data_IF_821285009947
#
_entry.id   IF_821285009947
#
_cell.length_a   1.000
_cell.length_b   1.000
_cell.length_c   1.000
_cell.angle_alpha   90.00
_cell.angle_beta   90.00
_cell.angle_gamma   90.00
#
_symmetry.space_group_name_H-M   'P 1'
#
loop_
_entity.id
_entity.type
_entity.pdbx_description
1 polymer ?
#
# COMPACT_ATOMS: atom_id res chain seq x y z
N UNK A 1 -9.76 -34.45 -15.31
CA UNK A 1 -9.36 -34.00 -16.74
C UNK A 1 -8.35 -33.18 -17.16
N UNK A 2 -8.15 -33.76 -18.33
CA UNK A 2 -6.82 -32.95 -19.01
C UNK A 2 -7.31 -31.68 -19.59
N UNK A 3 -7.27 -30.42 -19.68
CA UNK A 3 -7.75 -29.51 -20.44
C UNK A 3 -7.01 -30.08 -21.63
N UNK A 4 -7.78 -29.36 -22.63
CA UNK A 4 -7.16 -29.14 -24.09
C UNK A 4 -6.87 -27.20 -24.12
N UNK A 5 -6.07 -27.23 -25.49
CA UNK A 5 -5.58 -25.90 -25.71
C UNK A 5 -6.91 -24.73 -25.39
N UNK A 6 -8.06 -24.61 -25.92
CA UNK A 6 -8.98 -23.87 -26.08
C UNK A 6 -9.95 -23.47 -24.55
N UNK A 7 -9.64 -24.39 -23.81
CA UNK A 7 -9.86 -25.16 -22.50
C UNK A 7 -9.06 -23.99 -21.69
N UNK A 8 -7.68 -24.33 -21.91
CA UNK A 8 -6.46 -23.28 -21.24
C UNK A 8 -6.65 -21.74 -21.84
N UNK A 9 -6.60 -21.59 -23.07
CA UNK A 9 -6.71 -19.98 -23.44
C UNK A 9 -8.03 -19.14 -22.52
N UNK A 10 -9.31 -20.13 -22.33
CA UNK A 10 -10.32 -19.22 -21.90
C UNK A 10 -10.11 -19.20 -20.20
N UNK A 11 -8.93 -20.14 -19.18
CA UNK A 11 -8.72 -19.80 -18.18
C UNK A 11 -7.73 -18.61 -18.05
N UNK A 12 -7.05 -18.62 -19.36
CA UNK A 12 -6.12 -17.28 -19.01
C UNK A 12 -6.73 -15.91 -19.36
N UNK A 13 -7.60 -15.93 -20.09
CA UNK A 13 -8.77 -14.84 -20.47
C UNK A 13 -9.40 -14.62 -19.33
N UNK A 14 -10.12 -15.66 -19.03
CA UNK A 14 -10.60 -15.31 -17.39
C UNK A 14 -9.94 -14.64 -16.26
N UNK A 15 -8.58 -15.34 -16.06
CA UNK A 15 -7.59 -13.99 -15.01
C UNK A 15 -7.49 -12.69 -15.34
N UNK A 16 -7.44 -12.79 -16.89
CA UNK A 16 -6.44 -11.29 -16.95
C UNK A 16 -8.22 -10.61 -17.17
N UNK A 17 -9.67 -10.97 -17.42
CA UNK A 17 -10.92 -10.18 -17.25
C UNK A 17 -11.30 -10.05 -15.77
N UNK A 18 -10.81 -10.79 -14.80
CA UNK A 18 -10.52 -10.42 -13.68
C UNK A 18 -9.89 -9.32 -13.00
N UNK A 19 -8.39 -9.05 -13.29
CA UNK A 19 -7.15 -8.63 -12.95
C UNK A 19 -6.63 -9.01 -11.85
N UNK A 20 -6.45 -10.35 -12.23
CA UNK A 20 -6.31 -11.06 -10.55
C UNK A 20 -4.93 -11.75 -11.11
N UNK A 21 -3.74 -11.11 -10.43
CA UNK A 21 -2.29 -11.27 -10.28
C UNK A 21 -1.89 -12.80 -9.84
N UNK A 22 -2.15 -13.74 -10.68
CA UNK A 22 -1.86 -15.25 -10.09
C UNK A 22 -1.55 -15.58 -11.63
N UNK A 23 0.05 -16.25 -11.25
CA UNK A 23 0.38 -17.61 -12.39
C UNK A 23 -0.18 -18.54 -12.04
N UNK A 24 -0.94 -19.12 -13.28
CA UNK A 24 -1.70 -20.61 -13.05
C UNK A 24 -0.24 -21.37 -13.75
N UNK A 25 0.17 -22.41 -13.19
CA UNK A 25 0.38 -23.07 -13.95
C UNK A 25 0.07 -25.17 -14.25
N UNK A 26 -0.71 -25.13 -15.41
CA UNK A 26 -1.26 -26.73 -15.88
C UNK A 26 -0.28 -27.06 -16.33
N UNK A 27 -0.51 -27.97 -15.24
CA UNK A 27 0.74 -29.31 -15.19
C UNK A 27 0.01 -30.37 -15.78
N UNK A 28 0.88 -30.88 -16.87
CA UNK A 28 0.48 -32.52 -17.46
C UNK A 28 -0.34 -33.25 -16.67
N UNK A 29 -1.51 -33.76 -16.81
CA UNK A 29 -2.18 -34.92 -16.07
C UNK A 29 -2.10 -34.61 -14.58
N UNK A 30 -1.86 -33.77 -13.90
CA UNK A 30 -1.97 -33.19 -12.99
C UNK A 30 -3.35 -32.21 -12.00
N UNK A 31 -3.29 -31.02 -12.84
CA UNK A 31 -4.45 -30.24 -12.61
C UNK A 31 -3.96 -28.47 -13.03
N UNK A 32 -4.73 -27.70 -11.85
CA UNK A 32 -4.01 -26.76 -11.84
C UNK A 32 -3.57 -25.94 -11.22
N UNK A 33 -1.93 -25.51 -11.01
CA UNK A 33 -0.99 -25.07 -10.24
C UNK A 33 -1.44 -23.70 -9.80
N UNK A 34 -1.59 -23.15 -8.93
CA UNK A 34 -1.53 -21.77 -8.56
C UNK A 34 -0.41 -21.30 -7.81
N UNK A 35 0.60 -20.25 -8.51
CA UNK A 35 1.41 -19.72 -8.26
C UNK A 35 1.31 -18.50 -7.49
N UNK A 36 1.40 -17.87 -5.98
CA UNK A 36 1.31 -16.60 -5.99
C UNK A 36 2.08 -16.23 -4.45
N UNK A 37 2.96 -15.61 -4.50
CA UNK A 37 3.68 -14.89 -3.16
C UNK A 37 3.06 -15.23 -1.86
N UNK A 38 1.42 -15.01 -2.36
CA UNK A 38 0.41 -14.63 -0.98
C UNK A 38 -0.34 -16.39 -1.39
N UNK A 39 -0.09 -17.28 -1.58
CA UNK A 39 -0.68 -18.60 -1.82
C UNK A 39 -1.68 -18.70 -0.29
N UNK A 40 -0.96 -18.99 0.28
CA UNK A 40 -1.70 -19.32 2.22
C UNK A 40 -2.80 -18.28 2.37
N UNK A 41 -2.49 -16.81 1.84
CA UNK A 41 -3.77 -15.97 1.83
C UNK A 41 -4.79 -16.50 0.68
N UNK A 42 -4.90 -16.60 -0.22
CA UNK A 42 -5.66 -17.27 -1.31
C UNK A 42 -6.40 -18.24 -0.44
N UNK A 43 -5.54 -19.72 -0.31
CA UNK A 43 -6.31 -20.29 0.36
C UNK A 43 -6.74 -20.23 1.60
N UNK A 44 -6.92 -19.34 2.43
CA UNK A 44 -7.57 -18.72 3.40
C UNK A 44 -9.02 -18.25 3.23
N UNK A 45 -8.94 -17.03 1.74
CA UNK A 45 -10.01 -17.13 1.44
C UNK A 45 -11.10 -17.78 0.96
N UNK A 46 -10.62 -19.02 -0.18
CA UNK A 46 -11.27 -19.82 -0.22
C UNK A 46 -11.92 -20.80 0.55
N UNK A 47 -10.93 -21.09 1.74
CA UNK A 47 -11.78 -22.17 2.90
C UNK A 47 -12.94 -21.60 3.44
N UNK A 48 -12.73 -20.37 4.18
CA UNK A 48 -13.46 -19.02 4.39
C UNK A 48 -14.91 -18.87 3.69
N UNK A 49 -14.64 -19.24 2.70
CA UNK A 49 -16.19 -19.02 1.73
C UNK A 49 -17.12 -20.33 1.70
N UNK A 50 -16.92 -21.40 2.35
CA UNK A 50 -17.35 -22.42 2.69
C UNK A 50 -18.52 -22.68 3.65
N UNK A 51 -19.43 -22.21 3.19
CA UNK A 51 -20.61 -22.34 3.57
C UNK A 51 -21.58 -22.92 2.35
N UNK A 52 -21.32 -22.49 0.74
CA UNK A 52 -22.39 -23.59 0.26
C UNK A 52 -20.99 -24.35 -1.10
N UNK A 53 -19.87 -24.50 -0.55
CA UNK A 53 -19.25 -25.51 -1.05
C UNK A 53 -18.31 -26.74 -0.95
N UNK A 54 -19.08 -28.12 -0.82
CA UNK A 54 -18.66 -28.93 -0.63
C UNK A 54 -18.03 -29.43 -1.40
N UNK A 55 -16.57 -29.68 -1.13
CA UNK A 55 -14.96 -29.33 -1.45
C UNK A 55 -15.28 -31.53 -1.61
N UNK A 56 -15.62 -31.92 -2.37
CA UNK A 56 -15.63 -33.40 -2.09
C UNK A 56 -13.83 -33.60 -2.50
N UNK A 57 -13.34 -34.05 -1.20
CA UNK A 57 -11.98 -34.57 -1.53
C UNK A 57 -10.81 -33.72 -1.17
N UNK A 58 -10.22 -33.18 -0.21
CA UNK A 58 -8.94 -33.34 0.43
C UNK A 58 -8.27 -34.40 1.14
N UNK A 59 -7.66 -34.31 0.12
CA UNK A 59 -6.30 -35.16 0.75
C UNK A 59 -5.15 -34.31 0.79
N UNK A 60 -4.83 -33.81 1.91
CA UNK A 60 -3.55 -33.14 2.37
C UNK A 60 -2.79 -34.35 2.17
N UNK A 61 -1.76 -34.02 0.99
CA UNK A 61 -0.25 -34.34 1.23
C UNK A 61 0.62 -33.63 1.58
N UNK A 62 2.06 -34.13 2.48
CA UNK A 62 2.63 -32.83 2.66
C UNK A 62 3.52 -31.55 2.50
N UNK A 63 2.84 -30.83 1.24
CA UNK A 63 3.68 -29.90 0.54
C UNK A 63 2.27 -28.90 -0.07
N UNK A 64 1.72 -28.29 1.16
CA UNK A 64 0.75 -27.25 1.03
C UNK A 64 -0.29 -27.33 -0.51
N UNK A 65 -0.04 -28.26 -1.74
CA UNK A 65 -0.64 -28.74 -2.54
C UNK A 65 -2.31 -28.79 -2.25
N UNK A 66 -3.05 -27.82 -3.16
CA UNK A 66 -4.95 -28.10 -2.67
C UNK A 66 -5.02 -28.63 -4.45
N UNK A 67 -5.58 -30.04 -4.07
CA UNK A 67 -6.54 -30.23 -5.38
C UNK A 67 -7.79 -30.38 -5.34
N UNK A 68 -8.27 -30.20 -6.51
CA UNK A 68 -9.86 -29.86 -6.55
C UNK A 68 -10.34 -30.86 -8.35
N UNK A 69 -11.18 -31.80 -7.93
CA UNK A 69 -11.75 -32.53 -9.02
C UNK A 69 -13.04 -32.04 -9.57
N UNK A 70 -13.15 -31.59 -10.92
CA UNK A 70 -14.40 -31.27 -11.36
C UNK A 70 -14.77 -32.08 -12.43
N UNK A 71 -16.25 -32.38 -12.50
CA UNK A 71 -16.76 -33.29 -13.30
C UNK A 71 -16.67 -32.76 -14.61
N UNK A 72 -16.92 -31.70 -14.76
CA UNK A 72 -16.71 -31.05 -16.04
C UNK A 72 -16.02 -29.50 -16.09
N UNK A 73 -15.84 -29.12 -17.32
CA UNK A 73 -14.93 -27.87 -17.69
C UNK A 73 -15.81 -26.70 -17.10
N UNK A 74 -16.85 -26.62 -17.76
CA UNK A 74 -17.95 -25.17 -17.23
C UNK A 74 -18.29 -25.15 -15.52
N UNK A 75 -18.37 -26.67 -14.95
CA UNK A 75 -18.31 -26.49 -13.27
C UNK A 75 -17.22 -25.80 -12.71
N UNK A 76 -15.80 -26.21 -13.54
CA UNK A 76 -14.28 -26.05 -13.40
C UNK A 76 -14.44 -23.87 -14.01
N UNK A 77 -14.80 -23.69 -14.73
CA UNK A 77 -14.74 -22.07 -15.16
C UNK A 77 -15.31 -21.61 -14.35
N UNK A 78 -16.27 -21.86 -13.66
CA UNK A 78 -17.68 -20.92 -13.41
C UNK A 78 -16.86 -21.26 -11.47
N UNK A 79 -16.24 -21.97 -11.67
CA UNK A 79 -16.02 -21.55 -9.55
C UNK A 79 -14.75 -21.18 -10.08
N UNK A 80 -13.73 -21.19 -10.59
CA UNK A 80 -12.50 -20.39 -11.26
C UNK A 80 -12.91 -18.71 -11.48
N UNK A 81 -14.25 -18.66 -11.75
CA UNK A 81 -14.36 -16.87 -11.92
C UNK A 81 -14.75 -16.75 -10.17
N UNK A 82 -15.78 -17.79 -9.65
CA UNK A 82 -16.31 -17.26 -8.33
C UNK A 82 -14.51 -17.16 -7.37
N UNK A 83 -13.61 -17.92 -7.47
CA UNK A 83 -12.36 -18.00 -6.83
C UNK A 83 -12.02 -16.47 -7.04
N UNK A 84 -11.57 -16.04 -8.37
CA UNK A 84 -11.14 -14.70 -9.05
C UNK A 84 -11.62 -13.64 -8.58
N UNK A 85 -13.18 -13.77 -8.00
CA UNK A 85 -14.01 -12.72 -8.19
C UNK A 85 -13.90 -12.40 -6.30
N UNK A 86 -13.24 -13.97 -5.02
CA UNK A 86 -13.33 -13.90 -4.26
C UNK A 86 -11.89 -13.36 -3.67
N UNK A 87 -10.94 -13.71 -4.42
CA UNK A 87 -9.46 -13.18 -4.34
C UNK A 87 -9.24 -11.92 -5.10
N UNK A 88 -10.33 -11.66 -5.74
CA UNK A 88 -10.14 -10.08 -6.24
C UNK A 88 -10.68 -9.40 -5.00
N UNK A 89 -11.75 -9.70 -4.51
CA UNK A 89 -12.34 -8.79 -3.17
C UNK A 89 -11.40 -8.86 -2.13
N UNK A 90 -10.88 -9.88 -1.48
CA UNK A 90 -9.84 -9.86 -0.23
C UNK A 90 -8.69 -9.39 -0.98
N UNK A 91 -7.75 -9.53 -2.24
CA UNK A 91 -6.98 -9.28 -2.45
C UNK A 91 -6.71 -8.75 -3.55
N UNK A 92 -7.64 -7.02 -3.78
CA UNK A 92 -7.52 -6.32 -5.24
C UNK A 92 -6.34 -5.43 -5.19
N UNK A 93 -5.78 -6.47 -6.34
CA UNK A 93 -4.95 -5.84 -7.05
C UNK A 93 -3.59 -5.53 -6.64
N UNK A 94 -2.06 -5.51 -6.89
CA UNK A 94 -0.85 -5.40 -6.47
C UNK A 94 -1.09 -3.62 -5.98
N UNK A 95 -0.45 -3.48 -5.34
CA UNK A 95 -0.45 -2.36 -4.58
C UNK A 95 0.94 -1.76 -5.89
N UNK A 96 0.53 -0.88 -6.72
CA UNK A 96 1.52 -0.30 -7.94
C UNK A 96 2.96 0.67 -7.11
N UNK A 97 3.75 -0.09 -6.57
CA UNK A 97 4.68 0.35 -6.28
C UNK A 97 5.69 1.48 -6.89
N UNK A 98 5.82 2.58 -6.02
CA UNK A 98 6.31 3.80 -7.29
C UNK A 98 8.22 3.40 -6.55
N UNK A 99 8.71 3.81 -7.74
CA UNK A 99 10.51 3.45 -7.08
C UNK A 99 11.18 4.42 -6.37
N UNK A 100 10.60 5.55 -6.25
CA UNK A 100 11.08 6.32 -5.72
C UNK A 100 10.93 6.28 -3.95
N UNK A 101 9.55 5.81 -3.97
CA UNK A 101 9.15 5.99 -2.58
C UNK A 101 9.39 4.33 -2.28
N UNK A 102 9.57 3.41 -2.89
CA UNK A 102 9.97 2.16 -2.67
C UNK A 102 11.71 2.31 -2.24
N UNK A 103 12.63 3.06 -2.69
CA UNK A 103 13.51 3.61 -2.30
C UNK A 103 13.68 4.14 -0.89
N UNK A 104 12.70 5.31 -1.02
CA UNK A 104 12.65 6.00 0.11
C UNK A 104 11.85 4.79 1.38
N UNK A 105 10.77 3.97 1.49
CA UNK A 105 9.90 3.82 2.72
C UNK A 105 9.58 2.15 2.16
N UNK A 106 10.46 1.25 1.81
CA UNK A 106 10.05 -0.40 1.25
C UNK A 106 8.91 -0.92 2.89
N UNK A 107 9.32 -0.18 3.95
CA UNK A 107 8.35 -0.92 4.91
C UNK A 107 7.39 -0.03 4.66
N UNK A 108 6.29 0.73 4.11
CA UNK A 108 5.43 1.64 4.17
C UNK A 108 4.50 0.78 3.03
N UNK A 109 5.15 -0.10 2.42
CA UNK A 109 4.19 -0.53 1.19
C UNK A 109 4.10 -2.13 1.64
N UNK A 110 4.54 -2.62 3.10
CA UNK A 110 4.37 -3.99 3.20
C UNK A 110 3.20 -3.55 4.40
N UNK A 111 3.13 -2.51 5.36
CA UNK A 111 1.88 -2.28 6.08
C UNK A 111 0.97 -1.44 5.59
N UNK A 112 0.83 -0.80 4.66
CA UNK A 112 -0.22 -0.63 3.39
C UNK A 112 -0.86 -1.88 2.68
N UNK A 113 -0.44 -2.09 2.25
CA UNK A 113 -0.68 -3.64 1.83
C UNK A 113 -1.35 -4.49 2.98
N UNK A 114 -0.91 -4.57 4.26
CA UNK A 114 -1.51 -5.65 5.34
C UNK A 114 -2.71 -4.69 5.38
N UNK A 115 -2.67 -3.21 5.67
CA UNK A 115 -4.11 -2.37 5.71
C UNK A 115 -5.18 -2.96 4.99
N UNK A 116 -4.99 -2.95 3.56
CA UNK A 116 -5.76 -3.09 2.26
C UNK A 116 -6.69 -4.48 2.99
N UNK A 117 -5.43 -5.35 2.91
CA UNK A 117 -6.18 -6.87 3.36
C UNK A 117 -6.92 -6.78 4.20
N UNK A 118 -6.49 -6.62 5.33
CA UNK A 118 -7.51 -6.01 6.81
C UNK A 118 -8.90 -5.22 6.15
N UNK A 119 -8.88 -4.49 5.49
CA UNK A 119 -10.02 -3.68 4.86
C UNK A 119 -10.97 -4.22 4.50
N UNK A 120 -10.62 -5.20 3.46
CA UNK A 120 -10.93 -5.52 2.44
C UNK A 120 -11.76 -7.09 3.03
N UNK A 121 -11.17 -7.58 3.88
CA UNK A 121 -11.66 -9.16 4.57
C UNK A 121 -13.41 -8.08 6.08
N UNK A 122 -13.07 -6.81 5.68
CA UNK A 122 -14.21 -6.57 6.96
C UNK A 122 -13.78 -5.66 7.62
N UNK A 123 -12.46 -5.78 8.52
CA UNK A 123 -11.93 -5.15 10.00
C UNK A 123 -11.87 -3.64 9.40
N UNK A 124 -12.85 -2.59 9.66
CA UNK A 124 -12.54 -1.64 8.76
C UNK A 124 -11.93 -0.61 10.47
N UNK A 125 -12.19 -0.70 11.54
CA UNK A 125 -11.51 0.17 12.89
C UNK A 125 -10.23 -0.53 12.71
N UNK A 126 -9.48 -2.32 12.40
CA UNK A 126 -8.68 -2.45 12.82
C UNK A 126 -6.84 -2.06 11.80
N UNK A 127 -7.98 -2.22 10.29
CA UNK A 127 -7.37 -1.53 9.31
C UNK A 127 -7.50 0.13 9.31
N UNK A 128 -7.52 1.13 10.16
CA UNK A 128 -7.84 2.22 10.30
C UNK A 128 -6.32 2.48 11.25
N UNK A 129 -6.46 1.74 11.97
CA UNK A 129 -5.10 1.93 12.89
C UNK A 129 -3.70 1.11 12.08
N UNK A 130 -3.81 0.46 11.46
CA UNK A 130 -2.55 0.03 10.61
C UNK A 130 -2.30 1.07 9.14
N UNK A 131 -3.17 1.44 8.59
CA UNK A 131 -3.50 2.41 7.58
C UNK A 131 -2.33 3.75 8.19
N UNK A 132 -2.66 3.92 9.41
CA UNK A 132 -2.46 4.88 10.36
C UNK A 132 -0.70 5.17 10.25
N UNK A 133 -0.75 3.96 11.00
CA UNK A 133 0.85 3.63 11.19
C UNK A 133 1.62 3.60 9.53
N UNK A 134 1.06 2.98 8.57
CA UNK A 134 2.08 3.36 7.02
C UNK A 134 1.62 4.45 6.63
N UNK A 135 0.92 5.17 7.10
CA UNK A 135 0.77 6.83 6.65
C UNK A 135 2.24 7.72 7.51
N UNK A 136 2.11 7.21 9.28
CA UNK A 136 3.52 7.08 9.70
C UNK A 136 4.93 7.24 9.32
N UNK A 137 4.97 5.80 8.84
CA UNK A 137 6.31 5.19 8.43
C UNK A 137 6.61 6.00 7.16
N UNK A 138 5.70 6.10 6.36
CA UNK A 138 5.94 6.87 4.81
C UNK A 138 6.33 8.44 5.40
N UNK A 139 5.77 9.20 5.98
CA UNK A 139 6.13 10.30 6.63
C UNK A 139 7.71 10.87 6.96
N UNK A 140 7.67 9.86 8.07
CA UNK A 140 9.04 9.96 8.72
C UNK A 140 10.25 9.32 7.76
N UNK A 141 10.24 8.24 7.16
CA UNK A 141 10.67 8.79 6.16
C UNK A 141 11.40 9.67 4.97
N UNK A 142 10.11 9.94 4.83
CA UNK A 142 10.39 11.32 3.76
C UNK A 142 10.79 12.24 4.87
N UNK A 143 10.45 12.66 5.56
CA UNK A 143 11.11 13.65 6.85
C UNK A 143 12.37 13.58 7.28
N UNK A 144 13.02 12.38 7.89
CA UNK A 144 14.65 12.17 7.72
C UNK A 144 15.31 12.44 6.14
N UNK A 145 14.59 12.49 4.83
CA UNK A 145 15.22 12.58 3.71
C UNK A 145 14.87 14.06 3.86
N UNK A 146 14.53 14.83 3.76
CA UNK A 146 14.31 16.51 3.88
C UNK A 146 15.26 16.93 5.01
N UNK A 147 14.94 16.36 6.04
CA UNK A 147 15.40 17.01 7.35
C UNK A 147 16.45 16.14 8.13
N UNK A 148 17.58 15.84 7.63
CA UNK A 148 18.47 14.54 7.98
C UNK A 148 19.18 15.21 9.58
N UNK A 149 19.03 17.21 9.72
CA UNK A 149 19.68 16.84 10.95
C UNK A 149 18.67 17.11 12.25
N UNK A 150 17.52 16.31 11.95
CA UNK A 150 16.13 16.45 13.05
C UNK A 150 16.13 14.92 13.27
N UNK A 151 17.10 14.03 12.69
CA UNK A 151 16.86 12.76 12.74
C UNK A 151 16.52 12.39 14.31
N UNK A 152 17.12 12.81 15.42
CA UNK A 152 16.93 12.10 16.49
C UNK A 152 15.14 12.48 17.12
N UNK A 153 15.03 13.44 16.12
CA UNK A 153 13.02 14.77 16.79
C UNK A 153 12.77 13.69 15.72
N UNK A 154 12.40 12.98 14.78
CA UNK A 154 11.70 12.57 13.50
C UNK A 154 11.65 11.17 14.12
N UNK A 155 12.44 10.62 14.49
CA UNK A 155 12.34 8.84 15.05
C UNK A 155 11.59 8.95 16.44
N UNK A 156 11.69 9.56 17.12
CA UNK A 156 11.23 9.94 18.87
C UNK A 156 9.64 10.39 18.96
N UNK A 157 9.07 11.24 18.17
CA UNK A 157 8.15 11.84 17.91
C UNK A 157 7.15 11.08 16.57
N UNK A 158 5.93 10.85 17.54
CA UNK A 158 4.91 10.44 16.80
C UNK A 158 4.89 11.94 15.25
N UNK A 159 4.14 11.44 14.28
CA UNK A 159 4.29 12.75 13.39
C UNK A 159 3.27 13.87 13.39
N UNK A 160 2.10 14.11 14.41
CA UNK A 160 1.45 14.41 14.82
C UNK A 160 2.24 15.73 16.22
N UNK A 161 3.16 15.06 17.14
CA UNK A 161 4.11 15.38 17.83
C UNK A 161 5.28 16.79 16.56
N UNK A 162 5.70 16.00 15.65
CA UNK A 162 6.77 16.58 14.85
C UNK A 162 6.06 17.79 14.23
N UNK A 163 4.73 17.47 13.90
CA UNK A 163 4.02 18.65 13.11
C UNK A 163 3.89 20.09 13.73
N UNK A 164 3.56 19.50 14.97
CA UNK A 164 3.41 20.49 16.22
C UNK A 164 4.34 21.36 16.59
N UNK A 165 6.05 20.58 16.59
CA UNK A 165 7.54 20.53 16.58
C UNK A 165 7.77 21.93 15.93
N UNK A 166 7.45 21.67 14.65
CA UNK A 166 7.90 22.63 13.85
C UNK A 166 6.66 23.85 13.19
N UNK A 167 5.59 23.33 13.17
CA UNK A 167 4.46 24.52 13.17
C UNK A 167 3.60 24.97 14.29
N UNK A 168 3.41 26.29 14.31
CA UNK A 168 2.03 26.88 15.04
C UNK A 168 0.87 26.69 14.06
N UNK A 169 -0.18 26.57 14.94
CA UNK A 169 -1.64 26.34 14.16
C UNK A 169 -2.82 27.58 14.32
N UNK A 170 -3.04 28.38 14.56
CA UNK A 170 -3.50 29.49 14.28
C UNK A 170 -4.73 29.77 13.49
N UNK A 171 -5.52 29.82 13.68
CA UNK A 171 -6.98 29.79 12.99
C UNK A 171 -7.22 28.74 11.65
N UNK A 172 -6.34 27.57 11.78
CA UNK A 172 -6.44 26.57 10.63
C UNK A 172 -5.05 26.65 9.91
N UNK A 173 -4.29 27.72 9.80
CA UNK A 173 -3.24 28.02 9.20
C UNK A 173 -1.97 27.75 9.83
N UNK A 174 -1.37 27.18 9.22
CA UNK A 174 0.26 26.39 9.81
C UNK A 174 1.23 27.89 9.91
N UNK A 175 2.08 27.99 10.57
CA UNK A 175 2.90 28.54 10.81
C UNK A 175 4.52 28.23 11.07
N UNK A 176 5.29 28.28 10.51
CA UNK A 176 6.70 27.74 10.83
C UNK A 176 7.08 28.68 11.87
N UNK A 177 7.41 27.84 13.75
CA UNK A 177 7.73 28.27 14.62
C UNK A 177 8.64 28.99 14.22
N UNK A 178 9.24 30.58 15.17
CA UNK A 178 10.56 31.19 15.00
C UNK A 178 10.98 30.21 16.10
N UNK A 179 12.26 29.52 15.49
CA UNK A 179 13.01 29.08 16.37
C UNK A 179 14.45 29.31 15.71
N UNK A 180 15.65 29.27 16.23
CA UNK A 180 16.95 29.62 15.44
C UNK A 180 17.50 28.45 14.62
N UNK A 181 17.32 27.45 15.49
CA UNK A 181 17.43 26.30 14.73
C UNK A 181 16.75 25.83 13.30
N UNK A 182 15.76 27.07 13.43
CA UNK A 182 14.82 26.50 12.00
C UNK A 182 14.97 27.27 10.67
N UNK A 183 16.05 28.49 11.10
CA UNK A 183 16.44 29.10 10.18
C UNK A 183 17.27 28.55 8.97
N UNK A 184 17.70 27.87 9.19
CA UNK A 184 18.35 26.91 7.71
C UNK A 184 17.15 26.13 6.96
N UNK A 185 16.47 25.45 7.98
CA UNK A 185 15.36 24.82 7.37
C UNK A 185 14.11 25.12 6.96
N UNK A 186 13.91 26.38 7.21
CA UNK A 186 12.77 27.63 7.04
C UNK A 186 12.35 27.31 5.42
N UNK A 187 13.21 27.01 4.27
CA UNK A 187 12.44 26.83 3.25
C UNK A 187 11.70 25.66 3.23
N UNK A 188 12.43 24.82 3.39
CA UNK A 188 11.94 23.25 3.66
C UNK A 188 10.67 23.20 4.38
N UNK A 189 10.41 23.69 5.48
CA UNK A 189 9.30 23.81 6.57
C UNK A 189 7.98 24.42 5.45
N UNK A 190 8.47 25.01 4.42
CA UNK A 190 7.46 26.26 4.01
C UNK A 190 7.02 25.59 2.79
N UNK A 191 7.91 24.81 2.09
CA UNK A 191 7.60 24.00 0.68
C UNK A 191 6.51 22.97 1.19
N UNK A 192 6.75 21.76 2.53
CA UNK A 192 6.22 20.67 3.14
C UNK A 192 4.48 21.56 3.94
N UNK A 193 4.57 22.32 4.12
CA UNK A 193 3.19 22.90 5.08
C UNK A 193 1.92 22.69 4.18
N UNK A 194 2.05 22.68 3.15
CA UNK A 194 0.79 22.07 2.63
C UNK A 194 0.30 20.42 2.89
N UNK A 195 1.72 19.57 2.57
CA UNK A 195 1.61 18.58 3.15
C UNK A 195 1.13 17.92 4.52
N UNK A 196 1.64 18.93 5.33
CA UNK A 196 1.64 18.80 6.91
C UNK A 196 -0.04 19.39 7.25
N UNK A 197 -0.38 19.77 6.63
CA UNK A 197 -1.90 20.12 6.21
C UNK A 197 -3.03 18.75 6.05
N UNK A 198 -2.47 18.06 5.29
CA UNK A 198 -3.07 16.99 4.45
C UNK A 198 -2.60 16.33 5.48
N UNK A 199 -1.85 15.92 5.98
CA UNK A 199 -1.63 14.96 7.40
C UNK A 199 -2.11 15.00 8.08
N UNK A 200 -2.08 16.27 9.29
CA UNK A 200 -2.95 16.28 10.14
C UNK A 200 -4.49 15.90 9.82
N UNK A 201 -5.39 16.47 8.47
CA UNK A 201 -6.63 16.66 8.64
C UNK A 201 -7.05 14.62 8.24
N UNK A 202 -5.40 13.99 7.52
CA UNK A 202 -5.87 12.61 7.39
C UNK A 202 -6.06 11.54 8.80
N UNK A 203 -4.90 12.23 10.07
CA UNK A 203 -4.45 11.54 11.55
C UNK A 203 -6.07 11.22 12.19
N UNK A 204 -6.80 12.78 12.05
CA UNK A 204 -7.85 13.09 12.47
C UNK A 204 -9.10 11.67 11.84
N UNK A 205 -8.96 11.24 10.45
CA UNK A 205 -9.58 10.30 10.17
C UNK A 205 -9.10 8.81 11.39
N UNK A 206 -10.61 9.00 11.93
CA UNK A 206 -10.83 7.50 13.05
C UNK A 206 -10.03 7.29 14.46
N UNK A 207 -9.13 8.32 14.95
CA UNK A 207 -8.63 8.45 16.17
C UNK A 207 -9.23 7.84 17.10
N UNK A 208 -8.20 7.67 18.23
CA UNK A 208 -8.51 6.49 19.01
C UNK A 208 -9.81 6.48 19.91
N UNK A 209 -10.88 5.89 20.00
CA UNK A 209 -11.92 5.35 20.17
C UNK A 209 -11.91 5.89 21.86
N UNK A 210 -10.87 5.99 22.56
CA UNK A 210 -10.81 6.17 24.10
C UNK A 210 -11.45 7.74 24.14
N UNK A 211 -11.06 8.15 23.69
CA UNK A 211 -11.75 10.23 23.75
C UNK A 211 -12.54 10.70 23.21
N UNK A 212 -13.10 10.02 22.25
CA UNK A 212 -14.43 10.54 21.58
C UNK A 212 -15.56 9.87 20.90
N UNK A 213 -16.12 9.32 21.55
CA UNK A 213 -17.24 7.91 21.79
C UNK A 213 -18.25 8.73 20.93
N UNK A 214 -18.50 10.13 21.00
CA UNK A 214 -19.39 11.08 19.92
C UNK A 214 -19.07 12.01 18.58
N UNK A 215 -17.72 11.65 18.17
CA UNK A 215 -17.44 12.17 16.81
C UNK A 215 -17.32 11.15 15.37
N UNK A 216 -17.69 10.01 15.86
CA UNK A 216 -17.82 8.68 14.96
C UNK A 216 -19.28 8.07 14.22
N UNK A 217 -20.19 9.15 13.69
CA UNK A 217 -20.88 8.99 12.59
C UNK A 217 -20.11 8.82 11.30
N UNK A 218 -19.44 8.99 11.10
CA UNK A 218 -18.19 9.43 9.77
C UNK A 218 -16.76 8.74 9.98
N UNK A 219 -16.30 7.92 10.31
CA UNK A 219 -15.68 7.18 9.93
C UNK A 219 -15.20 6.37 8.28
N UNK A 220 -14.36 6.79 7.79
CA UNK A 220 -14.41 6.43 6.36
C UNK A 220 -13.05 6.06 5.85
N UNK A 221 -12.68 4.53 6.47
CA UNK A 221 -11.20 3.97 5.88
C UNK A 221 -11.06 3.96 4.48
N UNK A 222 -12.22 4.08 3.49
CA UNK A 222 -11.65 4.59 2.21
C UNK A 222 -11.35 5.50 2.03
N UNK A 223 -12.08 7.13 3.11
CA UNK A 223 -11.03 8.37 2.35
C UNK A 223 -9.73 8.23 3.02
N UNK A 224 -9.32 7.56 4.31
CA UNK A 224 -8.33 7.57 5.26
C UNK A 224 -7.48 6.37 3.68
N UNK A 225 -7.93 5.62 2.93
CA UNK A 225 -6.80 4.92 2.31
C UNK A 225 -6.25 6.19 0.92
N UNK A 226 -7.70 6.79 0.46
CA UNK A 226 -7.73 7.76 -0.29
C UNK A 226 -6.51 9.07 -0.03
N UNK A 227 -6.47 9.10 0.93
CA UNK A 227 -5.90 10.33 1.72
C UNK A 227 -3.95 10.22 1.40
N UNK A 228 -4.28 8.96 2.13
CA UNK A 228 -2.84 8.08 2.12
C UNK A 228 -1.96 7.95 0.61
N UNK A 229 -2.54 7.80 -0.37
CA UNK A 229 -2.61 7.83 -2.05
C UNK A 229 -2.12 9.06 -2.63
N UNK A 230 -3.14 9.65 -2.27
CA UNK A 230 -2.30 11.50 -2.76
C UNK A 230 -1.22 11.73 -2.07
N UNK A 231 -0.77 11.47 -0.36
CA UNK A 231 0.13 11.62 -0.03
C UNK A 231 1.46 11.27 -0.39
N UNK A 232 0.99 9.81 -0.40
CA UNK A 232 2.00 9.19 -1.97
C UNK A 232 2.69 9.77 -2.90
N UNK A 233 1.41 10.01 -3.58
CA UNK A 233 1.57 10.49 -4.78
C UNK A 233 2.27 11.82 -4.76
N UNK A 234 1.94 13.17 -3.78
CA UNK A 234 2.94 14.12 -3.83
C UNK A 234 4.12 14.00 -3.44
N UNK A 235 4.87 12.88 -2.76
CA UNK A 235 6.38 12.50 -1.76
C UNK A 235 6.91 11.92 -3.18
N UNK A 236 6.20 10.99 -3.74
CA UNK A 236 6.87 10.72 -5.25
C UNK A 236 7.23 12.19 -6.17
N UNK A 237 6.22 12.65 -6.22
CA UNK A 237 6.52 14.02 -7.40
C UNK A 237 7.60 14.50 -6.90
N UNK A 238 7.61 14.98 -5.18
CA UNK A 238 8.38 16.17 -5.42
C UNK A 238 10.25 15.60 -4.37
N UNK A 239 10.33 14.18 -4.81
CA UNK A 239 11.35 13.18 -4.60
C UNK A 239 11.47 13.32 -6.63
N UNK A 240 10.99 13.10 -7.41
CA UNK A 240 11.58 13.78 -8.26
C UNK A 240 12.05 14.94 -8.73
N UNK A 241 11.18 15.94 -8.23
CA UNK A 241 12.24 17.33 -8.51
C UNK A 241 13.16 17.02 -7.86
N UNK A 242 13.62 17.01 -6.60
CA UNK A 242 14.81 16.67 -6.07
C UNK A 242 15.88 16.20 -7.27
N UNK A 243 16.24 15.40 -7.04
CA UNK A 243 16.67 14.33 -8.11
C UNK A 243 16.68 15.02 -9.70
N UNK A 244 15.50 15.56 -10.51
CA UNK A 244 15.81 16.30 -11.27
C UNK A 244 16.89 17.98 -10.84
N UNK A 245 16.82 18.42 -9.59
CA UNK A 245 17.88 19.60 -9.32
C UNK A 245 19.19 18.59 -9.32
N UNK A 246 19.61 17.68 -8.07
CA UNK A 246 20.65 17.50 -7.91
C UNK A 246 21.02 17.30 -9.26
N UNK A 247 20.67 15.99 -10.23
CA UNK A 247 21.19 15.90 -11.91
C UNK A 247 21.82 17.21 -12.09
N UNK A 248 20.65 18.95 -12.65
CA UNK A 248 21.49 19.36 -13.45
C UNK A 248 22.71 19.74 -12.55
N UNK A 249 22.70 19.79 -10.62
CA UNK A 249 23.78 21.07 -10.12
C UNK A 249 24.85 20.13 -10.47
N UNK A 250 24.78 18.56 -10.73
CA UNK A 250 26.31 17.79 -10.81
C UNK A 250 26.23 17.81 -12.03
N UNK A 251 25.62 17.80 -13.71
CA UNK A 251 25.85 18.53 -14.72
C UNK A 251 26.56 19.71 -15.07
N UNK A 252 25.88 20.66 -14.41
CA UNK A 252 26.68 22.00 -14.24
C UNK A 252 27.67 22.13 -13.83
N UNK A 253 28.48 21.57 -12.45
CA UNK A 253 29.78 21.54 -12.05
C UNK A 253 30.64 20.69 -13.07
N UNK A 254 30.75 19.55 -13.56
CA UNK A 254 31.05 19.37 -14.73
C UNK A 254 31.33 19.89 -15.65
N UNK A 255 30.03 20.61 -16.51
CA UNK A 255 30.39 21.71 -17.24
C UNK A 255 31.20 22.86 -17.01
N UNK A 256 31.40 23.74 -15.70
CA UNK A 256 31.67 24.35 -15.28
C UNK A 256 33.72 24.11 -15.08
N UNK A 257 33.57 22.38 -14.89
CA UNK A 257 34.85 22.51 -14.39
C UNK A 257 35.63 22.06 -15.91
N UNK A 258 35.39 21.93 -17.56
CA UNK A 258 36.08 21.67 -18.72
C UNK A 258 35.99 23.35 -18.75
N UNK A 259 35.76 24.36 -18.45
CA UNK A 259 35.90 25.79 -19.05
C UNK A 259 36.73 26.04 -18.39
N UNK A 260 37.77 25.38 -17.54
CA UNK A 260 39.01 26.23 -16.75
C UNK A 260 40.48 25.31 -17.61
N UNK A 261 40.38 24.72 -18.69
CA UNK A 261 41.61 24.39 -19.11
C UNK A 261 41.87 24.88 -21.03
#
# INVERSE_FOLDING_TARGET
MILNQREKSEILELLISKEVDLRLTIEKNVGISIKHPKFEFIIATIKRSGKNFELDYFQSTFNNTVSVVFKDFASLKHRLSLWFDLIKKDYPSILQEKDNIKKLSRRYYKILEEAIIIKNIGFEDSSGMIFRKALEILIKDYFLFLLPSFEEKVLNNTIGRLITYFYEINNGEFEVKQHTKFGVIKPQLKEIKSLCKKIKTTFKLGNDFAHYERRMEKFNTSQLHSNILKIEQYIDFHMQEEFVKDMKAFLNAEFDSDEQF
#
